data_IF_512459813776
#
_entry.id   IF_512459813776
#
_cell.length_a   1.000
_cell.length_b   1.000
_cell.length_c   1.000
_cell.angle_alpha   90.00
_cell.angle_beta   90.00
_cell.angle_gamma   90.00
#
_symmetry.space_group_name_H-M   'P 1'
#
loop_
_entity.id
_entity.type
_entity.pdbx_description
1 polymer ?
#
# COMPACT_ATOMS: atom_id res chain seq x y z
N UNK A 1 6.11 43.38 15.98
CA UNK A 1 5.35 44.12 15.20
C UNK A 1 4.65 43.08 14.35
N UNK A 2 3.41 42.87 14.85
CA UNK A 2 2.19 43.26 14.32
C UNK A 2 1.84 41.94 13.00
N UNK A 3 1.18 40.49 12.86
CA UNK A 3 0.08 40.88 13.47
C UNK A 3 -0.74 39.53 13.43
N UNK A 4 -1.51 38.97 14.59
CA UNK A 4 -2.76 38.16 14.34
C UNK A 4 -3.48 38.09 13.11
N UNK A 5 -4.11 37.38 12.68
CA UNK A 5 -5.62 37.02 12.00
C UNK A 5 -6.11 35.57 12.38
N UNK A 6 -7.26 35.46 13.45
CA UNK A 6 -8.41 34.32 14.20
C UNK A 6 -9.53 34.86 12.14
N UNK A 7 -9.82 33.80 11.64
CA UNK A 7 -11.14 34.14 11.84
C UNK A 7 -11.56 32.75 12.12
N UNK A 8 -12.59 32.35 13.13
CA UNK A 8 -13.58 31.72 13.34
C UNK A 8 -14.89 31.34 12.86
N UNK A 9 -15.33 30.57 12.30
CA UNK A 9 -16.79 30.47 12.01
C UNK A 9 -17.77 29.24 12.58
N UNK A 10 -17.69 29.77 13.93
CA UNK A 10 -18.78 28.68 14.23
C UNK A 10 -20.49 28.20 13.59
N UNK A 11 -20.65 27.19 13.70
CA UNK A 11 -22.15 27.19 13.08
C UNK A 11 -22.02 26.07 14.41
N UNK A 12 -23.39 26.56 15.31
CA UNK A 12 -23.87 25.10 16.18
C UNK A 12 -25.19 25.12 15.68
N UNK A 13 -24.99 23.68 15.68
CA UNK A 13 -26.32 23.00 15.62
C UNK A 13 -26.57 22.47 16.68
N UNK A 14 -27.48 22.78 17.46
CA UNK A 14 -28.49 22.01 18.69
C UNK A 14 -29.31 21.01 17.96
N UNK A 15 -29.40 20.15 18.07
CA UNK A 15 -30.49 19.17 17.83
C UNK A 15 -30.54 18.34 19.26
N UNK A 16 -31.72 18.69 19.93
CA UNK A 16 -32.86 18.24 21.01
C UNK A 16 -32.82 16.92 20.57
N UNK A 17 -33.25 16.09 21.97
CA UNK A 17 -33.55 14.45 21.27
C UNK A 17 -35.03 14.45 21.36
N UNK A 18 -35.57 13.60 20.41
CA UNK A 18 -37.35 12.97 20.92
C UNK A 18 -36.90 11.77 19.81
N UNK A 19 -37.55 11.05 20.92
CA UNK A 19 -38.02 9.68 21.20
C UNK A 19 -38.95 9.06 20.39
N UNK A 20 -39.19 7.35 20.08
CA UNK A 20 -39.83 7.46 19.07
C UNK A 20 -40.11 7.55 17.33
N UNK A 21 -40.44 6.03 16.70
CA UNK A 21 -41.21 6.01 15.62
C UNK A 21 -40.19 5.20 14.26
N UNK A 22 -40.58 4.32 14.50
CA UNK A 22 -39.30 3.33 13.25
C UNK A 22 -40.17 4.15 11.64
N UNK A 23 -38.90 4.73 11.12
CA UNK A 23 -38.72 4.59 9.33
C UNK A 23 -37.90 4.18 8.91
N UNK A 24 -37.74 3.28 8.16
CA UNK A 24 -37.03 3.04 6.80
C UNK A 24 -35.60 4.06 6.98
N UNK A 25 -34.52 4.62 6.99
CA UNK A 25 -33.62 5.31 6.15
C UNK A 25 -33.02 4.36 5.10
N UNK A 26 -33.97 4.46 4.42
CA UNK A 26 -33.35 4.39 2.87
C UNK A 26 -32.35 5.84 2.72
N UNK A 27 -31.35 5.90 2.72
CA UNK A 27 -29.96 6.93 2.89
C UNK A 27 -30.58 7.64 1.30
N UNK A 28 -30.94 8.20 0.89
CA UNK A 28 -30.59 9.14 -0.28
C UNK A 28 -30.01 8.93 -0.83
N UNK A 29 -29.58 8.36 -2.15
CA UNK A 29 -28.42 8.19 -3.05
C UNK A 29 -28.55 10.08 -3.69
N UNK A 30 -27.54 10.28 -3.46
CA UNK A 30 -27.27 11.84 -3.55
C UNK A 30 -27.34 12.25 -5.52
N UNK A 31 -28.37 12.90 -6.39
CA UNK A 31 -28.59 12.80 -7.51
C UNK A 31 -27.59 12.96 -8.42
N UNK A 32 -26.94 12.36 -9.50
CA UNK A 32 -26.32 12.64 -10.19
C UNK A 32 -25.81 14.29 -10.57
N UNK A 33 -24.71 14.04 -10.05
CA UNK A 33 -23.95 15.40 -10.26
C UNK A 33 -23.31 15.06 -11.91
N UNK A 34 -23.61 16.77 -12.42
CA UNK A 34 -23.21 16.82 -13.82
C UNK A 34 -21.79 16.77 -13.84
N UNK A 35 -21.37 16.82 -15.46
CA UNK A 35 -19.68 16.55 -15.61
C UNK A 35 -19.26 17.98 -15.46
N UNK A 36 -20.09 19.31 -15.25
CA UNK A 36 -19.49 20.30 -15.51
C UNK A 36 -19.02 20.94 -13.72
N UNK A 37 -20.31 20.38 -12.61
CA UNK A 37 -19.73 20.51 -11.31
C UNK A 37 -18.92 19.64 -10.72
N UNK A 38 -18.62 18.84 -11.34
CA UNK A 38 -17.30 17.91 -11.06
C UNK A 38 -16.04 18.13 -11.69
N UNK A 39 -16.24 19.12 -12.87
CA UNK A 39 -15.07 19.52 -13.28
C UNK A 39 -14.98 21.10 -12.61
N UNK A 40 -15.26 21.95 -12.10
CA UNK A 40 -15.63 22.78 -11.23
C UNK A 40 -14.82 22.76 -10.08
N UNK A 41 -15.31 21.63 -9.50
CA UNK A 41 -14.81 21.31 -8.10
C UNK A 41 -13.36 20.40 -7.95
N UNK A 42 -12.96 19.47 -8.85
CA UNK A 42 -11.64 19.39 -9.22
C UNK A 42 -10.39 20.04 -9.31
N UNK A 43 -11.26 21.08 -10.29
CA UNK A 43 -10.08 22.31 -10.56
C UNK A 43 -9.99 23.08 -9.63
N UNK A 44 -10.98 23.33 -8.42
CA UNK A 44 -10.98 24.15 -7.14
C UNK A 44 -9.94 23.37 -6.06
N UNK A 45 -9.64 22.04 -6.28
CA UNK A 45 -9.05 21.38 -5.32
C UNK A 45 -7.63 20.48 -5.68
N UNK A 46 -7.44 20.31 -7.11
CA UNK A 46 -6.67 19.49 -7.46
C UNK A 46 -5.61 20.37 -8.85
N UNK A 47 -4.74 20.75 -8.31
CA UNK A 47 -3.65 21.66 -9.43
C UNK A 47 -3.87 21.34 -10.30
N UNK A 48 -3.55 22.41 -11.86
CA UNK A 48 -3.52 21.69 -12.78
C UNK A 48 -1.86 21.04 -12.98
N UNK A 49 -1.59 20.50 -13.70
CA UNK A 49 -0.14 19.25 -13.40
C UNK A 49 0.51 19.81 -14.60
N UNK A 50 1.10 21.00 -14.85
CA UNK A 50 2.25 20.82 -15.43
C UNK A 50 2.83 20.26 -16.62
N UNK A 51 3.06 20.28 -18.25
CA UNK A 51 3.25 19.40 -19.26
C UNK A 51 4.77 19.05 -18.87
N UNK A 52 4.40 17.08 -18.87
CA UNK A 52 5.36 16.23 -18.59
C UNK A 52 6.20 16.05 -17.17
N UNK A 53 5.26 17.21 -16.16
CA UNK A 53 5.29 16.88 -14.71
C UNK A 53 5.68 15.62 -14.13
N UNK A 54 4.12 14.62 -14.36
CA UNK A 54 4.39 13.81 -14.15
C UNK A 54 5.78 12.64 -14.74
N UNK A 55 6.03 12.88 -15.90
CA UNK A 55 7.45 12.16 -16.26
C UNK A 55 8.30 12.32 -15.61
N UNK A 56 8.86 13.34 -15.09
CA UNK A 56 9.83 13.62 -13.94
C UNK A 56 9.56 13.17 -12.74
N UNK A 57 8.45 13.42 -12.20
CA UNK A 57 8.18 12.50 -11.15
C UNK A 57 8.25 10.75 -10.87
N UNK A 58 7.63 9.97 -12.42
CA UNK A 58 7.80 8.47 -12.44
C UNK A 58 9.41 8.37 -12.53
N UNK A 59 10.33 9.46 -13.20
CA UNK A 59 11.81 9.39 -13.53
C UNK A 59 12.98 9.84 -12.17
N UNK A 60 11.95 10.54 -11.34
CA UNK A 60 13.22 10.50 -10.57
C UNK A 60 12.15 10.82 -8.77
N UNK A 61 11.24 10.94 -8.92
CA UNK A 61 10.23 11.12 -7.76
C UNK A 61 10.53 9.87 -6.63
N UNK A 62 10.31 10.03 -5.62
CA UNK A 62 9.77 8.95 -4.68
C UNK A 62 9.17 7.94 -4.88
N UNK A 63 9.36 6.77 -4.43
CA UNK A 63 7.62 5.55 -4.50
C UNK A 63 7.27 5.91 -3.13
N UNK A 64 7.93 6.22 -2.00
CA UNK A 64 7.38 6.42 -1.16
C UNK A 64 7.69 7.74 -0.50
N UNK A 65 6.16 8.89 -0.78
CA UNK A 65 5.93 10.07 -0.56
C UNK A 65 4.73 10.07 0.76
N UNK A 66 4.29 11.41 2.07
CA UNK A 66 4.44 11.25 2.51
C UNK A 66 2.52 11.02 2.24
N UNK A 67 1.52 10.52 2.82
CA UNK A 67 0.16 10.10 2.94
C UNK A 67 -0.36 9.96 4.07
N UNK A 68 0.43 10.05 4.90
CA UNK A 68 -0.43 9.83 6.36
C UNK A 68 -1.40 11.67 6.59
N UNK A 69 -2.34 11.42 6.57
CA UNK A 69 -3.51 12.51 7.53
C UNK A 69 -3.33 12.22 8.63
N UNK A 70 -2.64 13.79 9.25
CA UNK A 70 -2.51 14.05 10.80
C UNK A 70 -3.80 13.77 11.60
N UNK A 71 -4.79 14.17 10.67
CA UNK A 71 -6.48 13.97 11.11
C UNK A 71 -6.91 12.49 11.13
N UNK A 72 -6.76 12.03 10.43
CA UNK A 72 -7.10 10.26 10.36
C UNK A 72 -7.29 9.64 11.86
N UNK A 73 -8.52 9.13 11.91
CA UNK A 73 -8.77 7.81 12.93
C UNK A 73 -8.64 6.80 12.52
N UNK A 74 -8.09 5.34 13.35
CA UNK A 74 -8.82 4.41 13.02
C UNK A 74 -10.03 4.09 13.87
N UNK A 75 -11.10 3.54 12.85
CA UNK A 75 -12.09 3.20 13.30
C UNK A 75 -12.10 2.14 14.21
N UNK A 76 -13.51 1.87 15.24
CA UNK A 76 -13.23 0.73 15.95
C UNK A 76 -12.93 -0.87 15.52
N UNK A 77 -12.91 -1.04 14.32
CA UNK A 77 -12.72 -2.11 13.81
C UNK A 77 -11.30 -2.49 13.08
N UNK A 78 -10.56 -0.77 13.05
CA UNK A 78 -9.21 -0.94 12.68
C UNK A 78 -8.12 -1.17 13.76
N UNK A 79 -7.26 -1.25 13.13
CA UNK A 79 -6.00 -1.78 14.36
C UNK A 79 -5.56 -0.42 14.20
N UNK A 80 -4.09 0.00 15.03
CA UNK A 80 -3.24 0.98 14.30
C UNK A 80 -1.42 0.31 14.47
N UNK A 81 -0.91 0.26 13.33
CA UNK A 81 0.50 0.54 14.17
C UNK A 81 1.10 1.41 15.14
N UNK A 82 1.44 1.48 15.99
CA UNK A 82 2.07 2.71 16.57
C UNK A 82 3.40 3.16 16.10
N UNK A 83 3.34 4.32 16.24
CA UNK A 83 5.12 5.14 15.72
C UNK A 83 6.09 4.28 15.92
N UNK A 84 5.83 3.21 17.47
CA UNK A 84 7.47 2.80 17.76
C UNK A 84 6.79 1.63 18.42
N UNK A 85 8.30 0.67 18.83
CA UNK A 85 7.69 -0.41 19.07
C UNK A 85 7.77 -1.64 18.33
N UNK A 86 7.42 -1.97 16.99
CA UNK A 86 6.88 -3.17 16.08
C UNK A 86 8.20 -3.50 15.83
N UNK A 87 8.24 -4.29 15.29
CA UNK A 87 8.93 -5.35 14.68
C UNK A 87 8.89 -6.01 12.98
N UNK A 88 9.93 -5.45 12.38
CA UNK A 88 9.41 -6.27 10.77
C UNK A 88 10.39 -7.78 10.67
N UNK A 89 9.48 -9.26 10.98
CA UNK A 89 10.33 -10.03 11.37
C UNK A 89 10.47 -11.02 9.80
N UNK A 90 11.84 -11.20 9.41
CA UNK A 90 12.28 -12.15 8.35
C UNK A 90 12.82 -13.46 8.69
N UNK A 91 12.88 -14.59 7.82
CA UNK A 91 13.87 -15.33 7.82
C UNK A 91 14.98 -14.90 7.70
N UNK A 92 16.82 -15.15 8.39
CA UNK A 92 17.84 -14.77 8.05
C UNK A 92 18.15 -15.48 6.64
N UNK A 93 18.11 -16.30 6.16
CA UNK A 93 18.28 -16.87 4.68
C UNK A 93 16.81 -16.29 3.71
N UNK A 94 16.18 -15.13 3.97
CA UNK A 94 15.20 -15.09 3.12
C UNK A 94 15.75 -14.68 1.36
N UNK A 95 15.01 -15.12 1.01
CA UNK A 95 15.11 -14.55 -1.11
C UNK A 95 15.42 -12.97 -0.85
N UNK A 96 16.35 -12.96 -1.49
CA UNK A 96 16.79 -11.33 -1.80
C UNK A 96 15.79 -10.57 -2.35
N UNK A 97 14.72 -11.00 -3.42
CA UNK A 97 14.01 -10.05 -3.17
C UNK A 97 12.58 -9.87 -2.15
N UNK A 98 12.46 -10.93 -1.32
CA UNK A 98 12.08 -10.91 0.19
C UNK A 98 12.68 -9.42 1.38
N UNK A 99 14.11 -9.41 1.18
CA UNK A 99 15.04 -8.86 1.90
C UNK A 99 14.62 -7.38 1.54
N UNK A 100 14.83 -7.09 0.14
CA UNK A 100 14.30 -5.82 -0.64
C UNK A 100 12.57 -5.80 -0.11
N UNK A 101 11.80 -5.93 -0.43
CA UNK A 101 10.59 -6.12 -0.46
C UNK A 101 10.34 -5.67 1.19
N UNK A 102 10.62 -6.56 2.63
CA UNK A 102 11.06 -5.86 3.80
C UNK A 102 11.55 -4.45 3.78
N UNK A 103 12.83 -4.41 3.52
CA UNK A 103 13.19 -2.81 3.83
C UNK A 103 12.72 -1.74 2.98
N UNK A 104 12.05 -2.15 1.83
CA UNK A 104 11.20 -1.58 0.74
C UNK A 104 9.40 -0.79 2.12
N UNK A 105 9.23 -1.58 2.95
CA UNK A 105 7.92 -1.53 3.82
C UNK A 105 8.70 -0.74 4.90
N UNK A 106 9.96 -1.08 4.83
CA UNK A 106 10.30 -0.30 6.56
C UNK A 106 11.08 1.33 5.93
N UNK A 107 11.07 1.13 4.80
CA UNK A 107 10.82 2.89 4.56
C UNK A 107 9.74 3.40 4.26
N UNK A 108 8.88 2.89 3.81
CA UNK A 108 7.76 3.13 3.51
C UNK A 108 6.93 3.83 4.62
N UNK A 109 6.53 2.78 6.11
CA UNK A 109 6.48 2.78 7.28
C UNK A 109 7.06 4.40 7.64
N UNK A 110 8.03 4.50 7.53
CA UNK A 110 8.92 5.34 8.08
C UNK A 110 8.97 6.51 7.42
N UNK A 111 8.42 6.85 5.87
CA UNK A 111 8.28 8.11 5.32
C UNK A 111 6.86 8.78 4.97
N UNK A 112 6.52 7.29 4.68
CA UNK A 112 4.77 7.36 4.49
C UNK A 112 3.92 7.67 5.37
N UNK A 113 4.60 6.75 6.47
CA UNK A 113 3.28 6.47 8.00
C UNK A 113 4.09 7.07 8.90
N UNK A 114 5.40 7.44 9.07
CA UNK A 114 5.72 8.33 10.27
C UNK A 114 5.95 7.14 11.47
N UNK A 115 5.46 5.85 11.08
CA UNK A 115 6.13 4.56 11.35
C UNK A 115 7.49 4.07 11.98
N UNK A 116 8.37 3.89 12.68
CA UNK A 116 9.14 2.97 13.16
C UNK A 116 9.37 1.81 13.20
N UNK A 117 9.90 0.87 12.30
CA UNK A 117 9.97 -0.41 12.70
C UNK A 117 11.53 -0.78 12.90
N UNK A 118 11.39 -1.74 14.00
CA UNK A 118 13.18 -2.77 13.92
C UNK A 118 13.24 -3.68 12.77
N UNK A 119 13.83 -3.92 11.72
CA UNK A 119 13.79 -4.92 11.06
C UNK A 119 14.74 -6.31 11.74
N UNK A 120 14.41 -7.49 12.14
CA UNK A 120 15.19 -8.39 12.26
C UNK A 120 15.00 -9.91 11.82
N UNK A 121 15.97 -10.52 11.55
CA UNK A 121 16.05 -11.61 10.75
C UNK A 121 16.19 -12.54 11.65
N UNK A 122 15.14 -13.67 11.58
CA UNK A 122 15.11 -14.96 12.34
C UNK A 122 15.85 -16.09 11.76
N UNK A 123 16.14 -17.01 12.32
CA UNK A 123 16.85 -18.44 11.69
C UNK A 123 15.45 -19.69 11.59
N UNK A 124 14.25 -19.36 12.26
CA UNK A 124 12.98 -20.19 11.90
C UNK A 124 11.84 -18.90 11.84
N UNK A 125 10.97 -19.23 11.29
CA UNK A 125 9.27 -17.95 11.66
C UNK A 125 8.18 -19.23 12.15
N UNK A 126 9.07 -20.48 12.27
CA UNK A 126 7.67 -21.19 12.91
C UNK A 126 7.15 -20.65 14.21
N UNK A 127 7.40 -19.89 15.07
CA UNK A 127 6.63 -19.74 16.33
C UNK A 127 6.44 -18.32 16.30
N UNK A 128 5.71 -17.59 14.75
CA UNK A 128 5.18 -16.52 14.09
C UNK A 128 3.95 -15.98 14.93
N UNK A 129 3.26 -17.35 15.46
CA UNK A 129 1.82 -17.13 16.10
C UNK A 129 1.58 -16.50 17.33
N UNK A 130 3.03 -16.77 18.00
CA UNK A 130 3.33 -16.24 19.34
C UNK A 130 4.31 -15.03 19.54
N UNK A 131 4.08 -14.49 17.94
CA UNK A 131 4.59 -13.07 18.57
C UNK A 131 3.82 -12.26 18.44
N UNK A 132 4.20 -10.77 19.52
CA UNK A 132 3.11 -9.94 19.29
C UNK A 132 4.27 -8.42 19.25
N UNK A 133 2.93 -7.13 18.55
CA UNK A 133 3.65 -6.48 18.33
C UNK A 133 4.63 -6.56 17.05
N UNK A 134 4.54 -7.02 16.02
CA UNK A 134 5.47 -7.73 15.21
C UNK A 134 4.49 -7.75 13.56
N UNK A 135 5.30 -7.65 12.55
CA UNK A 135 4.68 -7.56 11.13
C UNK A 135 5.84 -8.67 10.83
N UNK A 136 5.04 -10.04 10.48
CA UNK A 136 5.92 -11.28 9.80
C UNK A 136 5.76 -11.62 8.22
N UNK A 137 6.83 -11.63 7.54
CA UNK A 137 6.88 -11.67 6.36
C UNK A 137 7.58 -12.88 5.81
N UNK A 138 7.03 -14.43 5.09
CA UNK A 138 7.55 -15.38 4.47
C UNK A 138 6.96 -16.20 3.52
N UNK A 139 7.27 -16.95 3.12
CA UNK A 139 6.70 -17.89 2.40
C UNK A 139 5.90 -18.73 3.31
N UNK A 140 5.10 -19.57 2.34
CA UNK A 140 4.41 -20.75 3.59
C UNK A 140 4.97 -22.17 3.32
N UNK A 141 5.94 -22.46 3.26
CA UNK A 141 6.97 -23.41 3.40
C UNK A 141 7.77 -22.93 5.04
N UNK A 142 7.97 -21.42 5.24
CA UNK A 142 8.46 -20.79 5.76
C UNK A 142 7.53 -20.84 7.87
N UNK A 143 6.10 -20.21 6.92
CA UNK A 143 5.43 -19.95 7.87
C UNK A 143 4.19 -21.21 8.23
N UNK A 144 4.36 -22.23 9.19
CA UNK A 144 3.15 -23.24 9.33
C UNK A 144 2.40 -22.96 9.82
N UNK A 145 0.93 -23.65 9.21
CA UNK A 145 -0.25 -23.23 9.35
C UNK A 145 -1.02 -22.37 8.50
N UNK A 146 0.01 -21.44 7.66
CA UNK A 146 -0.22 -20.33 6.94
C UNK A 146 -0.05 -20.87 5.27
N UNK A 147 -1.09 -19.92 4.43
CA UNK A 147 -1.20 -20.49 2.78
C UNK A 147 -1.29 -21.72 1.97
N UNK A 148 -2.31 -22.12 3.51
CA UNK A 148 -2.99 -23.51 2.64
C UNK A 148 -4.12 -23.23 1.59
N UNK A 149 -4.44 -22.10 1.46
CA UNK A 149 -5.26 -21.40 0.18
C UNK A 149 -4.46 -21.24 -0.85
N UNK A 150 -3.11 -21.40 -1.13
CA UNK A 150 -2.54 -20.22 -2.09
C UNK A 150 -2.26 -21.74 -3.10
N UNK A 151 -2.07 -21.75 -4.13
CA UNK A 151 -2.32 -22.18 -5.33
C UNK A 151 -1.33 -22.22 -6.04
N UNK A 152 -0.72 -20.97 -6.22
CA UNK A 152 0.54 -20.55 -7.45
C UNK A 152 1.36 -19.03 -7.24
N UNK A 153 2.61 -19.39 -8.14
CA UNK A 153 3.32 -17.75 -7.71
C UNK A 153 2.54 -16.97 -7.48
N UNK A 154 3.03 -16.04 -7.57
CA UNK A 154 2.35 -14.61 -6.79
C UNK A 154 1.42 -14.92 -5.62
N UNK A 155 1.21 -15.58 -5.54
CA UNK A 155 -0.38 -15.56 -4.79
C UNK A 155 0.41 -15.39 -3.28
N UNK A 156 -1.04 -14.82 -2.42
CA UNK A 156 0.21 -14.27 -1.11
C UNK A 156 -1.75 -14.53 -0.18
N UNK A 157 -1.42 -14.66 0.87
CA UNK A 157 -2.17 -14.28 2.26
C UNK A 157 -1.99 -13.42 2.97
N UNK A 158 -2.96 -12.08 3.74
CA UNK A 158 -2.46 -11.42 4.81
C UNK A 158 -2.96 -11.81 5.79
N UNK A 159 -2.86 -11.73 6.85
CA UNK A 159 -3.62 -11.81 8.58
C UNK A 159 -3.27 -10.74 9.11
N UNK A 160 -4.01 -10.16 9.71
CA UNK A 160 -4.14 -9.24 10.72
C UNK A 160 -4.77 -9.89 11.85
N UNK A 161 -4.31 -9.44 13.20
CA UNK A 161 -4.70 -9.36 14.41
C UNK A 161 -4.54 -7.62 14.97
N UNK A 162 -5.11 -7.54 16.02
CA UNK A 162 -4.16 -5.96 17.41
C UNK A 162 -3.09 -6.04 17.35
N UNK A 163 -2.37 -7.07 17.41
CA UNK A 163 -0.95 -7.31 17.67
C UNK A 163 0.03 -8.00 16.63
N UNK A 164 -0.68 -8.32 15.46
CA UNK A 164 0.39 -9.12 14.77
C UNK A 164 -0.07 -8.94 13.31
N UNK A 165 0.72 -8.57 12.09
CA UNK A 165 0.79 -8.31 10.79
C UNK A 165 1.56 -9.73 10.20
N UNK A 166 0.84 -10.75 9.63
CA UNK A 166 1.32 -11.89 8.89
C UNK A 166 0.91 -11.86 7.41
N UNK A 167 2.25 -11.97 6.75
CA UNK A 167 2.13 -11.35 5.10
C UNK A 167 2.70 -13.29 4.40
N UNK A 168 2.39 -14.25 4.51
CA UNK A 168 2.55 -15.13 3.67
C UNK A 168 2.41 -15.27 2.24
N UNK A 169 3.47 -15.51 1.15
CA UNK A 169 3.92 -15.29 -0.06
C UNK A 169 3.20 -17.54 -0.27
N UNK A 170 3.50 -17.81 -1.56
CA UNK A 170 3.58 -19.05 -2.51
C UNK A 170 4.74 -19.17 -2.69
N UNK A 171 5.64 -17.84 -2.93
CA UNK A 171 7.27 -17.61 -3.25
C UNK A 171 7.36 -16.12 -2.74
N UNK A 172 8.35 -16.25 -3.42
CA UNK A 172 9.42 -14.76 -2.96
C UNK A 172 8.64 -13.36 -3.44
N UNK A 173 8.12 -13.65 -4.70
CA UNK A 173 7.21 -12.65 -5.47
C UNK A 173 5.89 -12.65 -4.72
N UNK A 174 5.47 -13.30 -4.72
CA UNK A 174 4.06 -13.89 -3.53
C UNK A 174 3.63 -12.93 -1.94
N UNK A 175 5.40 -12.80 -1.19
CA UNK A 175 5.38 -12.00 -0.70
C UNK A 175 5.23 -10.50 -0.47
N UNK A 176 6.44 -10.64 -1.89
CA UNK A 176 6.53 -9.03 -2.02
C UNK A 176 5.06 -8.12 -2.48
N UNK A 177 5.17 -8.78 -3.38
CA UNK A 177 3.39 -8.10 -3.35
C UNK A 177 2.00 -8.40 -2.28
N UNK A 178 2.40 -9.22 -1.21
CA UNK A 178 1.31 -9.07 -0.16
C UNK A 178 1.95 -7.92 0.43
N UNK A 179 3.45 -7.63 0.55
CA UNK A 179 3.85 -6.40 1.08
C UNK A 179 3.34 -5.26 1.01
N UNK A 180 3.31 -4.91 -0.53
CA UNK A 180 3.33 -4.09 -1.13
C UNK A 180 1.26 -3.37 -1.00
N UNK A 181 0.60 -4.66 -0.64
CA UNK A 181 -0.54 -4.42 -0.86
C UNK A 181 -1.04 -3.98 0.83
N UNK A 182 -0.20 -4.38 1.66
CA UNK A 182 -0.38 -3.82 3.29
C UNK A 182 0.12 -2.72 2.87
N UNK A 183 1.27 -1.16 2.23
CA UNK A 183 1.23 -0.43 1.65
C UNK A 183 -0.40 0.54 1.11
N UNK A 184 -0.34 -0.28 0.23
CA UNK A 184 -1.43 0.33 -0.40
C UNK A 184 -3.13 0.70 0.32
N UNK A 185 -3.40 -0.50 1.15
CA UNK A 185 -4.46 -0.58 2.63
C UNK A 185 -4.26 0.68 3.30
N UNK A 186 -2.41 1.09 3.90
CA UNK A 186 -2.69 2.30 4.65
C UNK A 186 -2.73 3.44 3.65
N UNK A 187 -2.07 3.44 2.71
CA UNK A 187 -2.17 4.49 2.06
C UNK A 187 -3.52 5.05 1.55
N UNK A 188 -4.57 3.90 1.13
CA UNK A 188 -5.89 3.98 0.72
C UNK A 188 -6.31 4.90 2.22
N UNK A 189 -5.81 4.56 3.14
CA UNK A 189 -5.99 4.59 4.59
C UNK A 189 -5.85 6.06 5.09
N UNK A 190 -4.86 6.90 4.18
CA UNK A 190 -4.12 7.65 4.86
C UNK A 190 -3.52 7.49 5.91
N UNK A 191 -3.19 6.56 6.76
CA UNK A 191 -2.51 6.29 8.16
C UNK A 191 -2.44 5.00 8.00
N UNK A 192 -1.40 4.41 9.31
CA UNK A 192 -0.98 2.93 9.65
C UNK A 192 -2.26 1.70 10.10
N UNK A 193 -3.26 2.43 9.58
CA UNK A 193 -4.54 1.64 9.67
C UNK A 193 -4.92 0.34 9.07
N UNK A 194 -5.25 -0.70 9.48
CA UNK A 194 -5.78 -2.04 9.04
C UNK A 194 -6.99 -2.80 9.78
N UNK A 195 -7.77 -3.37 8.91
CA UNK A 195 -9.00 -3.77 9.66
C UNK A 195 -8.14 -5.14 10.76
N UNK A 196 -8.52 -4.93 11.95
CA UNK A 196 -8.19 -5.90 12.99
C UNK A 196 -8.07 -7.25 12.78
N UNK A 197 -9.09 -7.45 12.42
CA UNK A 197 -9.26 -9.09 12.02
C UNK A 197 -9.36 -9.74 10.64
N UNK A 198 -8.27 -8.93 9.74
CA UNK A 198 -8.12 -8.98 7.74
C UNK A 198 -7.90 -10.73 7.82
N UNK A 199 -8.81 -11.22 7.07
CA UNK A 199 -7.98 -11.94 6.45
C UNK A 199 -8.06 -12.34 5.15
N UNK A 200 -7.44 -11.96 4.13
CA UNK A 200 -6.99 -11.83 2.36
C UNK A 200 -6.64 -13.22 1.56
N UNK A 201 -7.15 -13.99 1.21
CA UNK A 201 -5.84 -14.71 -0.13
C UNK A 201 -6.12 -13.92 -1.10
N UNK A 202 -5.52 -14.12 -1.85
CA UNK A 202 -4.88 -13.20 -3.38
C UNK A 202 -4.34 -13.96 -4.18
N UNK A 203 -5.37 -14.23 -5.19
CA UNK A 203 -4.52 -15.28 -6.96
C UNK A 203 -3.81 -14.28 -7.69
N UNK A 204 -2.64 -15.05 -8.05
CA UNK A 204 -2.47 -14.18 -9.41
C UNK A 204 -3.51 -14.76 -10.69
N UNK A 205 -3.87 -13.37 -11.13
CA UNK A 205 -4.47 -13.83 -12.41
C UNK A 205 -3.33 -14.08 -13.75
N UNK A 206 -2.48 -13.64 -13.54
CA UNK A 206 -1.73 -13.66 -15.04
C UNK A 206 -0.32 -14.31 -14.24
N UNK A 207 0.17 -14.66 -14.82
CA UNK A 207 1.98 -15.42 -14.78
C UNK A 207 2.72 -14.12 -14.79
N UNK A 208 2.50 -13.52 -16.00
CA UNK A 208 3.28 -12.53 -16.11
C UNK A 208 2.33 -10.85 -16.43
N UNK A 209 3.07 -9.77 -15.66
CA UNK A 209 2.51 -8.57 -15.93
C UNK A 209 3.51 -7.66 -16.45
N UNK A 210 3.56 -7.53 -17.76
CA UNK A 210 4.45 -7.17 -18.56
C UNK A 210 4.57 -5.69 -19.46
N UNK A 211 5.37 -4.24 -18.88
CA UNK A 211 4.93 -3.18 -19.12
C UNK A 211 5.95 -2.44 -20.70
N UNK A 212 6.23 -1.87 -21.23
CA UNK A 212 6.20 -1.18 -22.73
C UNK A 212 6.65 0.40 -21.51
N UNK A 213 7.99 0.81 -21.87
CA UNK A 213 8.21 2.13 -21.25
C UNK A 213 7.30 3.07 -21.17
N UNK A 214 6.52 4.21 -20.26
CA UNK A 214 5.78 5.17 -20.70
C UNK A 214 7.06 6.60 -20.90
N UNK A 215 7.92 6.71 -20.51
CA UNK A 215 8.97 7.64 -20.55
C UNK A 215 10.07 7.85 -22.19
N UNK A 216 9.49 6.76 -22.67
CA UNK A 216 10.37 6.84 -23.97
C UNK A 216 11.48 6.17 -24.61
N UNK A 217 11.79 5.84 -25.51
CA UNK A 217 12.87 4.84 -25.75
C UNK A 217 13.78 4.00 -24.86
N UNK A 218 12.78 3.02 -24.16
CA UNK A 218 12.68 2.31 -23.28
C UNK A 218 13.46 2.33 -22.28
N UNK A 219 13.52 3.93 -21.84
CA UNK A 219 14.33 3.77 -20.61
C UNK A 219 13.47 3.51 -19.21
N UNK A 220 14.29 2.55 -18.40
CA UNK A 220 14.03 2.37 -17.33
C UNK A 220 14.81 2.65 -16.17
N UNK A 221 14.71 3.89 -15.36
CA UNK A 221 15.03 4.57 -14.16
C UNK A 221 14.89 3.48 -13.63
N UNK A 222 15.51 3.20 -12.31
CA UNK A 222 15.52 2.13 -11.02
C UNK A 222 14.42 2.90 -10.57
N UNK A 223 14.12 4.74 -10.32
CA UNK A 223 12.47 4.86 -9.55
C UNK A 223 11.39 4.17 -9.90
N UNK A 224 11.77 3.97 -11.45
CA UNK A 224 10.22 3.90 -12.47
C UNK A 224 10.40 2.16 -12.80
N UNK A 225 11.01 1.71 -12.64
CA UNK A 225 11.32 0.39 -12.19
C UNK A 225 10.55 -0.40 -10.74
N UNK A 226 11.26 0.86 -9.77
CA UNK A 226 10.25 0.58 -8.25
C UNK A 226 8.37 0.82 -8.44
N UNK A 227 8.19 2.46 -9.07
CA UNK A 227 6.84 2.33 -8.95
C UNK A 227 6.16 1.02 -10.03
N UNK A 228 6.67 0.80 -11.23
CA UNK A 228 6.30 -0.29 -12.12
C UNK A 228 5.66 -1.37 -10.90
N UNK A 229 7.33 -1.90 -10.04
CA UNK A 229 6.95 -2.99 -9.33
C UNK A 229 5.53 -2.90 -8.16
N UNK A 230 5.30 -1.26 -8.17
CA UNK A 230 4.14 -1.50 -6.72
C UNK A 230 2.90 -1.27 -7.44
N UNK A 231 2.98 -0.82 -8.69
CA UNK A 231 1.51 -1.05 -9.60
C UNK A 231 1.51 -2.63 -10.31
N UNK A 232 2.13 -3.35 -9.94
CA UNK A 232 2.30 -4.57 -9.75
C UNK A 232 2.89 -5.19 -10.94
N UNK A 233 2.91 -4.68 -11.75
CA UNK A 233 4.33 -4.96 -12.44
C UNK A 233 5.52 -6.31 -12.55
N UNK A 234 5.51 -7.07 -13.30
CA UNK A 234 6.94 -8.26 -12.82
C UNK A 234 7.41 -8.49 -13.89
N UNK A 235 7.64 -7.48 -15.27
CA UNK A 235 8.58 -7.74 -16.67
C UNK A 235 8.53 -6.71 -17.11
N UNK A 236 9.62 -6.13 -17.60
CA UNK A 236 9.59 -4.77 -18.72
C UNK A 236 9.80 -5.70 -20.09
N UNK A 237 8.99 -5.10 -20.89
CA UNK A 237 9.29 -5.86 -22.16
C UNK A 237 10.78 -4.87 -22.68
N UNK A 238 11.36 -5.31 -22.75
CA UNK A 238 12.81 -4.93 -23.12
C UNK A 238 13.50 -4.28 -24.65
N UNK A 239 12.92 -4.96 -25.33
CA UNK A 239 13.16 -4.86 -26.76
C UNK A 239 12.02 -5.09 -28.24
N UNK A 240 11.78 -3.85 -28.39
CA UNK A 240 10.96 -4.55 -30.41
C UNK A 240 12.41 -4.85 -31.13
N UNK A 241 13.44 -3.91 -31.25
CA UNK A 241 15.11 -3.94 -32.07
C UNK A 241 15.97 -5.22 -32.08
N UNK A 242 15.37 -6.61 -30.90
CA UNK A 242 16.07 -7.87 -31.01
C UNK A 242 15.86 -7.99 -32.60
N UNK A 243 17.48 -7.57 -33.37
CA UNK A 243 17.29 -8.00 -34.47
C UNK A 243 16.73 -9.36 -35.07
N UNK A 244 15.63 -9.23 -35.65
CA UNK A 244 14.92 -10.82 -36.19
C UNK A 244 15.86 -11.48 -36.94
N UNK A 245 17.05 -10.89 -37.23
CA UNK A 245 18.32 -11.71 -38.18
C UNK A 245 19.37 -11.68 -37.37
N UNK A 246 19.92 -11.76 -35.91
CA UNK A 246 20.80 -12.29 -34.64
C UNK A 246 21.83 -12.06 -35.08
N UNK A 247 22.38 -10.56 -35.21
CA UNK A 247 23.60 -9.94 -35.65
C UNK A 247 23.79 -8.98 -34.12
N UNK A 248 24.93 -9.61 -33.47
CA UNK A 248 25.49 -9.31 -32.06
C UNK A 248 25.95 -7.58 -32.64
N UNK A 249 25.61 -6.48 -32.09
CA UNK A 249 25.97 -5.52 -31.94
C UNK A 249 27.31 -4.83 -31.01
#
# INVERSE_FOLDING_TARGET
MLTQRRFGLRTKILLSSFVFGGATVCGAIEESKTSGEFISRVSEVLPVEDRYEYHQQLKTGSVHDVRRDPNAQATSDEMTIPAKDWRLIIHEDADPLVRYAAEDLKAFLKSSMEVTVEKISEDSLDSWGSWSNVIVAGTKDQLPGLGQDLRGPKDYEIQVTPDRIVVCGFDASGVRFGLFNLEERMSLREGPFLPRDLHTVRHSLYQTRMVLSWLGWMEWPDSYLSHLAHDGYDAIFASVYANPNGVEG
#
